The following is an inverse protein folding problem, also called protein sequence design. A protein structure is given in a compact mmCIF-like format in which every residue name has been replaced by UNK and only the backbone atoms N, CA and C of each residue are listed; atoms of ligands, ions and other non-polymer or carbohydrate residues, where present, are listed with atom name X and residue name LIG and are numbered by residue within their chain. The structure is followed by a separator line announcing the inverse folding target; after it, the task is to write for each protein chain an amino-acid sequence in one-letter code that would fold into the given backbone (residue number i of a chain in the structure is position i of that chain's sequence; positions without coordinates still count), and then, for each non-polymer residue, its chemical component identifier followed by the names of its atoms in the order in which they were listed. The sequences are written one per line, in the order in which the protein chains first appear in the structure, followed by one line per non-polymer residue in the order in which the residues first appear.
data_IF_263318353937
#
_entry.id   IF_263318353937
#
_cell.length_a   1.000
_cell.length_b   1.000
_cell.length_c   1.000
_cell.angle_alpha   90.00
_cell.angle_beta   90.00
_cell.angle_gamma   90.00
#
_symmetry.space_group_name_H-M   'P 1'
#
loop_
_entity.id
_entity.type
_entity.pdbx_description
1 polymer ?
#
# COMPACT_ATOMS: atom_id res chain seq x y z
N UNK A 1 -1.42 2.81 3.38
CA UNK A 1 -1.99 2.25 3.92
C UNK A 1 -1.60 0.65 3.60
N UNK A 2 -0.15 -0.38 3.73
CA UNK A 2 -0.23 -1.36 2.85
C UNK A 2 0.19 -2.81 3.85
N UNK A 3 -0.32 -3.62 3.12
CA UNK A 3 -0.72 -5.27 3.67
C UNK A 3 1.15 -5.19 4.51
N UNK A 4 1.40 -5.37 5.80
CA UNK A 4 3.30 -5.19 6.01
C UNK A 4 3.17 -6.78 6.16
N UNK A 5 2.54 -7.89 5.98
CA UNK A 5 3.02 -8.95 5.18
C UNK A 5 2.95 -9.25 4.14
N UNK A 6 4.27 -10.51 3.78
CA UNK A 6 4.53 -10.55 3.06
C UNK A 6 3.14 -11.65 1.86
N UNK A 7 2.99 -11.74 0.81
CA UNK A 7 2.11 -12.49 0.27
C UNK A 7 3.08 -13.87 -0.29
N UNK A 8 2.93 -14.35 0.00
CA UNK A 8 3.66 -16.21 -0.03
C UNK A 8 3.11 -17.15 -1.12
N UNK A 9 4.44 -16.96 -2.19
CA UNK A 9 3.59 -18.33 -3.10
C UNK A 9 4.85 -19.26 -2.94
N UNK A 10 3.94 -20.91 -3.30
CA UNK A 10 5.03 -22.16 -2.95
C UNK A 10 5.54 -21.95 -4.60
N UNK A 11 6.87 -22.65 -4.52
CA UNK A 11 7.59 -22.83 -5.57
C UNK A 11 6.86 -24.45 -6.12
N UNK A 12 6.10 -24.15 -7.59
CA UNK A 12 5.74 -25.29 -7.88
C UNK A 12 7.08 -26.68 -8.42
N UNK A 13 6.57 -27.86 -8.60
CA UNK A 13 7.34 -28.53 -9.10
C UNK A 13 7.91 -28.30 -10.31
N UNK A 14 9.68 -28.91 -10.38
CA UNK A 14 10.40 -28.52 -11.02
C UNK A 14 11.12 -27.30 -11.00
N UNK A 15 10.88 -26.25 -9.42
CA UNK A 15 11.57 -25.50 -8.78
C UNK A 15 11.79 -24.08 -9.86
N UNK A 16 12.21 -23.29 -9.52
CA UNK A 16 12.51 -21.26 -9.81
C UNK A 16 13.51 -21.05 -10.06
N UNK A 17 13.85 -20.70 -11.55
CA UNK A 17 14.99 -19.64 -11.58
C UNK A 17 14.60 -18.28 -12.06
N UNK A 18 15.06 -17.57 -10.95
CA UNK A 18 15.47 -16.00 -10.80
C UNK A 18 17.27 -15.60 -10.88
N UNK A 19 17.32 -14.78 -12.37
CA UNK A 19 18.62 -14.16 -11.91
C UNK A 19 19.54 -15.58 -12.22
N UNK A 20 20.69 -15.27 -10.85
CA UNK A 20 21.09 -16.32 -10.46
C UNK A 20 21.21 -16.95 -9.75
N UNK A 21 20.03 -17.02 -9.31
CA UNK A 21 19.07 -17.80 -8.01
C UNK A 21 18.14 -18.77 -8.17
N UNK A 22 18.38 -19.89 -7.71
CA UNK A 22 17.77 -21.11 -8.20
C UNK A 22 17.01 -21.51 -6.56
N UNK A 23 15.56 -21.26 -6.45
CA UNK A 23 14.19 -21.70 -5.26
C UNK A 23 14.25 -23.33 -6.10
N UNK A 24 14.30 -24.22 -4.94
CA UNK A 24 13.68 -25.48 -4.84
C UNK A 24 12.44 -25.82 -4.75
N UNK A 25 11.40 -26.41 -5.49
CA UNK A 25 10.31 -27.29 -5.26
C UNK A 25 10.18 -27.15 -3.71
N UNK A 26 8.66 -26.43 -3.48
CA UNK A 26 8.03 -26.43 -2.48
C UNK A 26 8.83 -25.22 -1.15
N UNK A 27 9.76 -24.61 -1.97
CA UNK A 27 10.67 -23.26 -0.82
C UNK A 27 8.83 -22.04 -1.44
N UNK A 28 8.90 -21.11 0.26
CA UNK A 28 7.61 -20.28 0.11
C UNK A 28 8.72 -19.48 0.01
N UNK A 29 8.27 -18.34 -1.06
CA UNK A 29 8.82 -17.11 -1.65
C UNK A 29 7.70 -15.77 -1.36
N UNK A 30 8.08 -14.95 -0.93
CA UNK A 30 7.11 -13.22 -0.83
C UNK A 30 7.58 -12.39 -0.85
N UNK A 31 7.11 -11.18 -1.51
CA UNK A 31 7.23 -9.85 -1.05
C UNK A 31 7.30 -9.14 0.12
N UNK A 32 7.03 -8.17 0.32
CA UNK A 32 7.00 -7.36 1.31
C UNK A 32 6.85 -6.01 0.82
N UNK A 33 4.85 -5.63 0.40
CA UNK A 33 4.87 -4.03 -0.30
C UNK A 33 5.09 -3.07 0.37
N UNK A 34 5.63 -3.31 2.01
CA UNK A 34 5.78 -2.32 3.28
C UNK A 34 7.30 -1.93 2.39
N UNK A 35 8.07 -2.67 2.16
CA UNK A 35 9.55 -2.76 2.21
C UNK A 35 9.56 -1.57 0.89
N UNK A 36 9.29 -2.27 -0.49
CA UNK A 36 9.07 -1.83 -1.50
C UNK A 36 8.55 -0.44 -1.50
N UNK A 37 7.45 -0.01 -0.70
CA UNK A 37 7.21 1.53 -1.02
C UNK A 37 7.82 2.40 -0.45
N UNK A 38 8.53 1.64 0.86
CA UNK A 38 9.61 2.34 1.53
C UNK A 38 11.06 2.82 1.52
N UNK A 39 11.26 1.83 0.29
CA UNK A 39 12.33 2.08 -0.45
C UNK A 39 12.84 3.56 -1.37
N UNK A 40 13.50 4.32 0.09
CA UNK A 40 14.23 5.42 -0.50
C UNK A 40 15.00 5.47 -2.02
N UNK A 41 15.03 4.40 -2.23
CA UNK A 41 15.90 4.05 -4.09
C UNK A 41 14.79 4.69 -5.22
N UNK A 42 13.51 4.12 -4.57
CA UNK A 42 12.49 4.48 -5.80
C UNK A 42 11.77 5.45 -4.88
N UNK A 43 11.26 5.83 -3.81
CA UNK A 43 10.53 6.80 -3.29
C UNK A 43 11.61 7.80 -2.49
N UNK A 44 12.01 8.91 -2.63
CA UNK A 44 12.08 9.98 -2.17
C UNK A 44 11.64 10.14 -1.32
N UNK A 45 11.87 11.06 0.15
CA UNK A 45 11.13 10.98 1.09
C UNK A 45 10.33 10.16 1.41
N UNK A 46 10.33 8.59 1.57
CA UNK A 46 9.22 7.29 1.44
C UNK A 46 8.09 7.78 2.45
N UNK A 47 8.70 8.36 3.73
CA UNK A 47 7.64 8.32 5.00
C UNK A 47 7.13 9.84 5.06
N UNK A 48 6.97 10.48 3.83
CA UNK A 48 6.36 11.77 3.67
C UNK A 48 5.29 11.76 2.89
N UNK A 49 3.91 12.05 3.34
CA UNK A 49 2.88 11.65 2.27
C UNK A 49 3.27 13.03 1.15
N UNK A 50 3.08 12.86 -0.12
CA UNK A 50 3.23 13.63 -1.01
C UNK A 50 2.81 13.44 -2.33
N UNK A 51 1.43 13.70 -2.76
CA UNK A 51 0.70 13.10 -3.35
C UNK A 51 1.28 13.58 -5.04
N UNK A 52 1.91 14.64 -4.95
CA UNK A 52 1.91 15.09 -6.25
C UNK A 52 3.37 14.43 -6.87
N UNK A 53 4.07 13.48 -6.28
CA UNK A 53 5.02 12.40 -6.82
C UNK A 53 4.60 11.68 -7.54
N UNK A 54 3.26 11.55 -7.97
CA UNK A 54 2.71 10.39 -9.00
C UNK A 54 2.31 11.19 -10.13
N UNK A 55 2.11 12.85 -10.40
CA UNK A 55 2.44 13.60 -11.49
C UNK A 55 3.10 13.16 -12.54
N UNK A 56 4.42 12.80 -12.24
CA UNK A 56 5.75 12.43 -12.86
C UNK A 56 6.56 11.31 -12.09
N UNK A 57 5.59 9.66 -11.92
CA UNK A 57 6.03 8.79 -11.47
C UNK A 57 7.16 7.99 -12.38
N UNK A 58 8.05 7.54 -12.34
CA UNK A 58 9.38 6.46 -13.13
C UNK A 58 8.80 5.17 -12.90
N UNK A 59 9.52 4.66 -13.60
CA UNK A 59 9.01 3.05 -14.23
C UNK A 59 9.02 2.49 -12.91
N UNK A 60 10.39 2.55 -12.33
CA UNK A 60 10.47 1.85 -10.54
C UNK A 60 9.49 2.24 -9.72
N UNK A 61 8.92 3.69 -9.58
CA UNK A 61 7.61 3.64 -8.88
C UNK A 61 6.66 2.96 -9.07
N UNK A 62 5.78 2.71 -10.61
CA UNK A 62 4.71 2.06 -11.14
C UNK A 62 5.05 0.58 -10.67
N UNK A 63 6.67 -0.05 -10.99
CA UNK A 63 6.97 -1.49 -10.57
C UNK A 63 6.74 -1.83 -9.19
N UNK A 64 6.91 -0.78 -8.45
CA UNK A 64 6.43 -0.88 -6.84
C UNK A 64 5.78 -0.66 -5.87
N UNK A 65 4.70 -0.17 -6.75
CA UNK A 65 3.33 0.15 -6.15
C UNK A 65 2.66 -0.86 -6.43
N UNK A 66 2.50 -2.07 -5.05
CA UNK A 66 1.86 -3.30 -4.98
C UNK A 66 0.72 -2.88 -3.99
N UNK A 67 -0.09 -2.11 -3.66
CA UNK A 67 -1.24 -2.02 -2.52
C UNK A 67 -2.49 -2.99 -2.67
N UNK A 68 -2.15 -3.43 -3.97
CA UNK A 68 -3.49 -4.35 -4.22
C UNK A 68 -2.55 -6.11 -5.10
N UNK A 69 -1.22 -6.44 -4.56
CA UNK A 69 -0.55 -6.87 -5.19
C UNK A 69 -0.54 -7.02 -6.76
N UNK A 70 0.10 -8.15 -7.30
CA UNK A 70 0.58 -7.92 -8.69
C UNK A 70 0.48 -9.23 -9.63
N UNK A 71 0.58 -9.57 -11.00
CA UNK A 71 0.49 -11.13 -11.30
C UNK A 71 -1.17 -11.75 -10.92
N UNK A 72 -1.00 -13.06 -11.44
CA UNK A 72 -2.51 -13.79 -11.23
C UNK A 72 -3.27 -13.87 -10.14
N UNK A 73 -2.46 -13.22 -8.90
CA UNK A 73 -3.01 -13.57 -7.85
C UNK A 73 -3.64 -11.99 -7.01
N UNK A 74 -3.21 -10.86 -8.20
CA UNK A 74 -3.34 -9.55 -7.90
C UNK A 74 -4.42 -9.32 -6.97
N UNK A 75 -5.26 -8.30 -6.58
CA UNK A 75 -6.90 -8.14 -5.67
C UNK A 75 -7.99 -8.08 -7.02
N UNK A 76 -8.74 -8.88 -7.36
CA UNK A 76 -9.73 -9.12 -8.22
C UNK A 76 -10.50 -7.70 -7.68
N UNK A 77 -11.05 -7.18 -6.81
CA UNK A 77 -11.47 -6.11 -6.56
C UNK A 77 -10.85 -4.78 -6.42
N UNK A 78 -9.80 -4.85 -7.26
CA UNK A 78 -8.48 -3.51 -7.55
C UNK A 78 -9.66 -2.20 -7.79
N UNK A 79 -10.32 -2.57 -9.11
CA UNK A 79 -10.72 -1.52 -10.07
C UNK A 79 -12.21 -0.79 -8.62
N UNK A 80 -12.78 -1.69 -8.30
CA UNK A 80 -13.90 -1.87 -7.48
C UNK A 80 -13.78 -0.57 -6.30
N UNK A 81 -12.26 -1.01 -5.57
CA UNK A 81 -12.01 -0.01 -4.74
C UNK A 81 -11.79 1.01 -4.61
N UNK A 82 -10.85 0.97 -6.32
CA UNK A 82 -10.68 2.51 -6.58
C UNK A 82 -11.62 3.14 -6.84
N UNK A 83 -12.73 3.01 -7.43
CA UNK A 83 -13.83 3.51 -7.66
C UNK A 83 -14.30 3.65 -6.65
N UNK A 84 -14.62 3.31 -5.35
CA UNK A 84 -14.89 3.26 -4.07
C UNK A 84 -14.38 4.60 -3.40
N UNK A 85 -12.93 4.22 -3.15
CA UNK A 85 -12.02 5.35 -2.60
C UNK A 85 -11.90 6.52 -3.32
N UNK A 86 -12.17 6.64 -4.54
CA UNK A 86 -11.95 7.92 -5.69
C UNK A 86 -13.71 8.82 -5.34
N UNK A 87 -14.92 7.79 -4.77
CA UNK A 87 -16.16 8.50 -4.34
C UNK A 87 -16.01 8.75 -3.21
N UNK A 88 -15.37 8.16 -2.80
CA UNK A 88 -15.19 8.25 -0.91
C UNK A 88 -14.82 9.87 -0.85
N UNK A 89 -13.70 10.06 -1.25
CA UNK A 89 -12.78 11.69 -1.24
C UNK A 89 -13.14 12.40 -1.82
N UNK A 90 -13.82 12.09 -2.85
CA UNK A 90 -14.61 13.19 -3.41
C UNK A 90 -15.62 13.67 -2.81
N UNK A 91 -16.49 12.93 -2.26
CA UNK A 91 -17.22 13.21 -0.91
C UNK A 91 -17.18 13.83 -0.40
N UNK A 92 -16.02 13.21 0.74
CA UNK A 92 -15.22 14.07 1.68
C UNK A 92 -14.79 15.60 0.97
N UNK A 93 -13.90 15.53 0.17
CA UNK A 93 -13.64 17.07 -0.20
C UNK A 93 -15.25 18.10 -0.55
N UNK A 94 -16.26 17.30 -1.01
CA UNK A 94 -17.28 18.41 -1.86
C UNK A 94 -17.90 18.84 -0.56
N UNK A 95 -18.12 17.39 0.84
CA UNK A 95 -19.07 18.37 1.65
C UNK A 95 -18.37 18.99 3.09
N UNK A 96 -16.65 19.28 2.48
CA UNK A 96 -15.92 20.33 3.48
C UNK A 96 -15.94 20.19 5.04
N UNK A 97 -16.68 18.81 5.47
CA UNK A 97 -16.30 18.05 6.55
C UNK A 97 -14.64 18.32 7.44
N UNK A 98 -13.88 18.26 6.38
CA UNK A 98 -12.62 18.31 6.76
C UNK A 98 -11.85 19.63 6.98
N UNK A 99 -12.59 20.87 6.93
CA UNK A 99 -12.58 21.97 6.85
C UNK A 99 -11.84 22.59 8.42
N UNK A 100 -10.73 22.99 8.79
CA UNK A 100 -10.03 23.01 9.73
C UNK A 100 -9.58 21.93 10.97
N UNK A 101 -9.78 20.72 10.29
CA UNK A 101 -9.17 19.73 10.63
C UNK A 101 -7.67 19.57 10.85
N UNK A 102 -7.08 18.93 12.38
CA UNK A 102 -5.55 19.09 12.66
C UNK A 102 -5.14 17.60 12.45
N UNK A 103 -4.04 17.64 12.24
CA UNK A 103 -3.27 15.89 12.97
C UNK A 103 -3.68 15.94 14.19
N UNK A 104 -3.72 14.62 14.62
CA UNK A 104 -3.88 14.66 16.55
C UNK A 104 -2.64 13.96 17.02
N UNK A 105 -2.12 13.41 15.59
CA UNK A 105 -0.43 13.02 15.64
C UNK A 105 0.53 13.60 14.68
N UNK A 106 1.67 13.48 14.79
CA UNK A 106 2.96 13.57 13.56
C UNK A 106 3.19 12.53 12.92
N UNK A 107 3.07 11.17 13.44
CA UNK A 107 3.12 9.97 12.67
C UNK A 107 2.14 8.80 13.01
N UNK A 108 1.93 8.37 12.11
CA UNK A 108 0.80 7.16 11.89
C UNK A 108 1.55 6.05 12.72
N UNK A 109 0.87 5.18 13.64
CA UNK A 109 1.64 4.03 14.22
C UNK A 109 0.77 3.01 14.04
N UNK A 110 1.70 1.66 13.21
CA UNK A 110 0.88 0.14 12.53
C UNK A 110 0.82 -0.34 13.88
N UNK A 111 -0.11 -0.82 14.51
CA UNK A 111 -0.43 -1.47 15.65
C UNK A 111 -0.14 -3.00 15.38
N UNK A 112 -1.08 -3.06 14.10
CA UNK A 112 -1.26 -4.64 13.58
C UNK A 112 -0.31 -5.25 12.43
N UNK A 113 -0.16 -6.30 11.97
CA UNK A 113 0.64 -7.06 10.89
C UNK A 113 0.29 -7.18 9.59
N UNK A 114 -1.08 -7.13 9.72
CA UNK A 114 -1.97 -7.68 8.58
C UNK A 114 -2.70 -6.70 8.02
N UNK A 115 -3.30 -5.99 8.74
CA UNK A 115 -3.91 -5.17 8.42
C UNK A 115 -3.35 -3.35 9.14
N UNK A 116 -2.97 -2.36 8.75
CA UNK A 116 -2.52 -1.25 9.61
C UNK A 116 -3.19 -0.51 10.05
N UNK A 117 -4.35 -0.73 11.62
CA UNK A 117 -5.27 -0.15 12.18
C UNK A 117 -4.25 1.27 12.28
N UNK A 118 -4.42 2.62 12.48
CA UNK A 118 -4.21 3.84 13.09
C UNK A 118 -4.43 3.89 14.73
N UNK A 119 -3.44 3.87 15.26
CA UNK A 119 -3.57 4.12 17.08
C UNK A 119 -5.05 4.90 17.21
N UNK A 120 -5.53 4.73 18.21
CA UNK A 120 -6.70 5.52 18.79
C UNK A 120 -7.83 6.14 17.68
N UNK A 121 -8.22 4.90 16.25
CA UNK A 121 -8.61 5.24 15.52
C UNK A 121 -9.86 5.74 15.22
N UNK A 122 -10.52 6.95 15.56
CA UNK A 122 -11.57 7.74 16.08
C UNK A 122 -11.41 8.99 15.13
N UNK A 123 -12.26 9.13 14.15
CA UNK A 123 -12.66 10.52 13.39
C UNK A 123 -13.79 10.99 14.23
N UNK A 124 -13.41 11.84 15.34
CA UNK A 124 -14.60 12.34 15.53
C UNK A 124 -15.61 13.28 14.49
N UNK A 125 -16.49 13.07 14.28
CA UNK A 125 -17.44 13.87 13.53
C UNK A 125 -18.28 14.55 14.35
N UNK A 126 -18.27 16.15 14.34
CA UNK A 126 -19.10 17.03 15.44
C UNK A 126 -19.55 17.77 14.05
N UNK A 127 -20.92 17.26 14.04
CA UNK A 127 -21.86 17.98 13.06
C UNK A 127 -22.35 19.52 13.69
N UNK A 128 -22.38 20.81 13.01
CA UNK A 128 -23.06 21.35 13.83
C UNK A 128 -24.60 22.04 12.90
#
# INVERSE_FOLDING_TARGET
MAISCRLPRVVPEGGFRHGAHWFPAGTIVGVSAYQLHLDPAVFQEPFAFRPERWLDASPEMHRDWLPFGKGARACVARNLALVELYVATRAIVRSGVLDGAATVSPRIESLEWFNSRVKGGVIELVWR
#
